data_IF_952397953135
#
_entry.id   IF_952397953135
#
_cell.length_a   1.000
_cell.length_b   1.000
_cell.length_c   1.000
_cell.angle_alpha   90.00
_cell.angle_beta   90.00
_cell.angle_gamma   90.00
#
_symmetry.space_group_name_H-M   'P 1'
#
loop_
_entity.id
_entity.type
_entity.pdbx_description
1 polymer ?
#
# COMPACT_ATOMS: atom_id res chain seq x y z
N UNK A 1 11.91 8.96 22.74
CA UNK A 1 11.80 8.05 22.43
C UNK A 1 10.48 7.28 22.11
N UNK A 2 9.29 8.04 22.97
CA UNK A 2 8.10 7.16 22.91
C UNK A 2 7.21 7.68 21.50
N UNK A 3 7.79 9.13 21.21
CA UNK A 3 7.01 9.67 19.50
C UNK A 3 7.52 9.09 19.13
N UNK A 4 8.86 8.55 18.52
CA UNK A 4 9.31 7.78 17.29
C UNK A 4 8.94 6.48 17.13
N UNK A 5 8.48 5.73 18.17
CA UNK A 5 8.00 4.63 18.09
C UNK A 5 6.34 4.91 17.90
N UNK A 6 5.64 5.59 18.26
CA UNK A 6 4.44 5.97 18.15
C UNK A 6 4.32 6.37 16.49
N UNK A 7 4.95 7.18 15.74
CA UNK A 7 5.24 7.60 14.24
C UNK A 7 5.86 6.26 13.52
N UNK A 8 7.05 5.57 14.04
CA UNK A 8 7.19 4.81 13.36
C UNK A 8 5.55 2.74 13.03
N UNK A 9 5.21 3.16 14.47
CA UNK A 9 3.82 2.27 14.70
C UNK A 9 2.58 2.87 13.63
N UNK A 10 2.76 4.02 13.12
CA UNK A 10 1.76 4.82 12.55
C UNK A 10 2.13 5.09 11.45
N UNK A 11 3.04 4.37 11.00
CA UNK A 11 4.07 4.56 9.54
C UNK A 11 3.69 3.13 8.84
N UNK A 12 3.69 2.42 9.97
CA UNK A 12 3.53 0.41 9.87
C UNK A 12 1.89 0.42 9.13
N UNK A 13 1.23 1.57 10.05
CA UNK A 13 -0.22 1.61 9.93
C UNK A 13 -0.92 1.94 8.42
N UNK A 14 0.00 3.03 7.90
CA UNK A 14 -0.20 3.54 6.74
C UNK A 14 -0.11 2.86 5.21
N UNK A 15 -0.11 1.81 5.53
CA UNK A 15 -0.12 0.53 4.41
C UNK A 15 1.34 0.88 3.52
N UNK A 16 2.36 -0.13 3.43
CA UNK A 16 3.57 0.01 2.93
C UNK A 16 3.90 0.28 1.57
N UNK A 17 2.35 -0.52 0.63
CA UNK A 17 2.17 -0.17 -0.74
C UNK A 17 1.24 1.12 -1.26
N UNK A 18 0.69 1.41 -0.40
CA UNK A 18 0.25 2.88 -0.47
C UNK A 18 1.31 3.93 0.02
N UNK A 19 2.01 4.08 0.31
CA UNK A 19 3.23 4.77 0.76
C UNK A 19 3.96 4.77 -0.16
N UNK A 20 4.69 3.69 -1.12
CA UNK A 20 5.14 3.09 -2.57
C UNK A 20 4.52 4.01 -3.22
N UNK A 21 3.35 3.60 -3.32
CA UNK A 21 2.40 4.06 -4.84
C UNK A 21 2.63 5.96 -4.68
N UNK A 22 2.47 6.33 -3.34
CA UNK A 22 2.20 7.76 -3.57
C UNK A 22 3.08 8.41 -3.71
N UNK A 23 4.48 8.28 -3.03
CA UNK A 23 5.60 9.04 -3.05
C UNK A 23 6.50 8.28 -3.85
N UNK A 24 6.80 7.34 -4.51
CA UNK A 24 8.05 6.84 -5.11
C UNK A 24 7.73 7.50 -6.25
N UNK A 25 8.33 8.07 -7.02
CA UNK A 25 8.75 8.55 -8.30
C UNK A 25 8.64 7.29 -9.68
N UNK A 26 8.68 5.95 -9.41
CA UNK A 26 8.97 5.10 -9.76
C UNK A 26 7.31 4.02 -9.78
N UNK A 27 6.40 4.92 -8.75
CA UNK A 27 5.21 4.11 -8.43
C UNK A 27 4.43 3.42 -10.06
N UNK A 28 4.13 2.21 -9.83
CA UNK A 28 3.22 1.21 -10.84
C UNK A 28 1.62 2.24 -11.29
N UNK A 29 1.36 3.13 -10.75
CA UNK A 29 -0.01 3.03 -10.72
C UNK A 29 -0.12 5.21 -10.25
N UNK A 30 0.96 5.72 -9.98
CA UNK A 30 0.89 7.17 -9.70
C UNK A 30 -0.13 7.53 -8.35
N UNK A 31 -0.46 9.08 -8.41
CA UNK A 31 -1.39 9.64 -7.40
C UNK A 31 -2.63 8.52 -7.55
N UNK A 32 -2.94 7.62 -7.34
CA UNK A 32 -4.56 7.03 -7.65
C UNK A 32 -5.07 6.66 -6.37
N UNK A 33 -6.89 6.61 -6.44
CA UNK A 33 -6.82 6.49 -5.58
C UNK A 33 -7.75 4.73 -4.99
N UNK A 34 -7.17 4.60 -3.92
CA UNK A 34 -7.09 2.72 -3.85
C UNK A 34 -6.09 2.46 -4.10
N UNK A 35 -4.64 2.81 -4.70
CA UNK A 35 -3.73 1.93 -5.40
C UNK A 35 -2.84 1.16 -4.76
N UNK A 36 -2.89 1.56 -3.38
CA UNK A 36 -1.97 0.60 -2.30
C UNK A 36 -3.02 -0.63 -2.45
N UNK A 37 -3.71 -0.53 -1.64
CA UNK A 37 -5.13 -1.42 -1.84
C UNK A 37 -5.06 -2.71 -3.07
N UNK A 38 -5.08 -1.81 -4.16
CA UNK A 38 -5.13 -2.57 -5.36
C UNK A 38 -3.48 -3.19 -5.67
N UNK A 39 -2.73 -2.91 -5.15
CA UNK A 39 -1.21 -3.06 -5.19
C UNK A 39 -1.24 -4.64 -4.64
N UNK A 40 -1.89 -4.67 -3.10
CA UNK A 40 -2.00 -6.06 -2.00
C UNK A 40 -2.69 -6.85 -3.03
N UNK A 41 -3.73 -6.33 -3.51
CA UNK A 41 -4.70 -7.77 -4.07
C UNK A 41 -3.91 -8.30 -5.09
N UNK A 42 -3.15 -7.48 -5.48
CA UNK A 42 -2.42 -8.06 -6.88
C UNK A 42 -1.21 -9.10 -6.41
N UNK A 43 -0.46 -8.11 -5.50
CA UNK A 43 0.10 -9.20 -4.66
C UNK A 43 -0.44 -10.53 -3.78
N UNK A 44 -1.09 -10.37 -3.47
CA UNK A 44 -1.63 -11.81 -2.64
C UNK A 44 -2.17 -12.64 -3.82
N UNK A 45 -3.12 -12.37 -5.02
CA UNK A 45 -2.93 -13.36 -6.14
C UNK A 45 -1.79 -13.99 -6.58
N UNK A 46 -1.22 -13.23 -7.18
CA UNK A 46 0.45 -13.70 -7.23
C UNK A 46 1.00 -15.04 -5.69
N UNK A 47 0.78 -14.44 -4.98
CA UNK A 47 0.96 -15.53 -3.55
C UNK A 47 -0.08 -16.61 -3.45
N UNK A 48 -1.26 -16.83 -3.79
CA UNK A 48 -1.83 -17.65 -4.03
C UNK A 48 -1.80 -18.55 -5.46
N UNK A 49 -1.88 -18.12 -6.46
CA UNK A 49 -1.92 -18.79 -7.57
C UNK A 49 -1.14 -20.35 -7.84
N UNK A 50 -1.00 -20.96 -6.48
CA UNK A 50 0.01 -22.55 -6.31
C UNK A 50 1.07 -22.26 -6.82
N UNK A 51 1.54 -21.14 -7.63
CA UNK A 51 3.20 -21.28 -7.95
C UNK A 51 4.24 -20.53 -7.24
N UNK A 52 3.85 -19.84 -6.12
CA UNK A 52 4.40 -18.81 -5.12
C UNK A 52 5.43 -19.59 -4.69
N UNK A 53 5.56 -21.19 -4.43
CA UNK A 53 6.71 -21.89 -4.11
C UNK A 53 6.98 -21.28 -2.53
N UNK A 54 8.20 -20.56 -1.93
CA UNK A 54 8.79 -19.95 -0.42
C UNK A 54 8.17 -18.53 0.03
N UNK A 55 7.46 -18.09 -1.53
CA UNK A 55 7.39 -16.99 -1.15
C UNK A 55 5.56 -16.60 -0.85
N UNK A 56 4.95 -17.89 -0.49
CA UNK A 56 3.97 -18.00 0.07
C UNK A 56 3.79 -18.02 1.59
N UNK A 57 4.93 -18.05 2.10
CA UNK A 57 4.76 -17.88 3.64
C UNK A 57 4.77 -15.98 3.79
N UNK A 58 4.60 -15.43 2.52
CA UNK A 58 4.41 -13.84 3.03
C UNK A 58 3.02 -13.37 3.24
N UNK A 59 1.74 -14.57 2.44
CA UNK A 59 1.00 -14.45 2.65
C UNK A 59 -0.19 -13.45 3.47
N UNK A 60 0.30 -13.96 5.27
CA UNK A 60 -0.04 -13.77 6.51
C UNK A 60 0.64 -11.92 6.36
N UNK A 61 1.59 -11.83 5.83
CA UNK A 61 1.77 -9.84 5.77
C UNK A 61 1.30 -9.51 4.78
N UNK A 62 0.87 -10.16 3.88
CA UNK A 62 0.05 -9.31 2.41
C UNK A 62 -1.34 -9.07 3.16
N UNK A 63 -2.02 -10.19 4.23
CA UNK A 63 -3.18 -10.09 4.65
C UNK A 63 -3.65 -9.30 5.50
N UNK A 64 -2.66 -8.51 6.00
CA UNK A 64 -2.54 -7.39 7.60
C UNK A 64 -2.11 -5.94 6.67
N UNK A 65 -1.24 -6.19 5.41
CA UNK A 65 -1.13 -4.84 4.90
C UNK A 65 -2.04 -4.33 4.21
N UNK A 66 -3.10 -5.04 3.79
CA UNK A 66 -4.06 -4.89 2.50
C UNK A 66 -5.29 -3.65 3.88
N UNK A 67 -5.74 -4.51 4.77
CA UNK A 67 -6.68 -3.22 5.56
C UNK A 67 -5.60 -2.40 6.16
N UNK A 68 -4.46 -1.98 5.94
CA UNK A 68 -3.99 -0.48 6.50
C UNK A 68 -3.21 -0.40 5.14
N UNK A 69 -3.22 -0.56 3.90
CA UNK A 69 -3.40 0.13 2.75
C UNK A 69 -4.48 0.98 2.20
N UNK A 70 -5.62 0.06 2.45
CA UNK A 70 -7.53 0.70 2.27
C UNK A 70 -7.12 1.93 3.20
N UNK A 71 -7.06 1.84 4.78
CA UNK A 71 -6.74 2.98 5.94
C UNK A 71 -6.20 4.44 4.91
N UNK A 72 -4.39 3.88 4.66
CA UNK A 72 -3.47 4.66 3.83
C UNK A 72 -4.14 5.36 2.62
N UNK A 73 -4.82 4.60 1.92
CA UNK A 73 -5.20 5.52 1.11
C UNK A 73 -6.43 6.02 0.86
N UNK A 74 -7.46 5.93 1.80
CA UNK A 74 -8.33 6.38 2.54
C UNK A 74 -7.79 8.00 3.15
N UNK A 75 -6.35 7.91 4.04
CA UNK A 75 -5.80 9.38 4.59
C UNK A 75 -5.25 9.84 3.23
N UNK A 76 -4.79 9.84 2.24
CA UNK A 76 -4.38 10.05 1.03
C UNK A 76 -5.35 10.83 -0.19
N UNK A 77 -6.76 9.42 0.58
CA UNK A 77 -7.31 10.07 -0.88
C UNK A 77 -7.65 11.58 -1.39
N UNK A 78 -7.77 12.94 -0.48
CA UNK A 78 -7.73 14.19 -0.71
C UNK A 78 -6.46 14.32 -2.04
N UNK A 79 -5.25 14.21 -1.56
CA UNK A 79 -4.08 14.26 -2.59
C UNK A 79 -4.42 13.20 -3.51
N UNK A 80 -4.51 12.19 -3.32
CA UNK A 80 -4.52 11.23 -4.66
C UNK A 80 -5.81 12.23 -5.67
N UNK A 81 -6.83 12.52 -5.24
CA UNK A 81 -8.24 12.57 -5.77
C UNK A 81 -7.71 14.33 -6.48
N UNK A 82 -7.28 15.10 -5.90
CA UNK A 82 -6.88 16.05 -6.55
C UNK A 82 -6.08 15.95 -7.50
N UNK A 83 -4.65 15.06 -6.82
CA UNK A 83 -3.48 15.38 -7.82
C UNK A 83 -3.48 14.38 -9.26
N UNK A 84 -4.46 13.38 -9.13
CA UNK A 84 -5.09 12.31 -10.39
C UNK A 84 -4.99 12.93 -11.99
N UNK A 85 -5.15 14.58 -11.61
CA UNK A 85 -5.54 15.14 -12.61
C UNK A 85 -4.47 15.86 -13.76
N UNK A 86 -3.26 15.72 -12.78
CA UNK A 86 -1.93 16.83 -13.42
C UNK A 86 -1.11 16.29 -14.05
N UNK A 87 -0.97 14.77 -14.52
CA UNK A 87 -0.62 13.96 -15.23
C UNK A 87 -0.85 13.52 -16.66
N UNK A 88 -1.92 14.37 -17.29
CA UNK A 88 -2.24 14.26 -18.45
C UNK A 88 -1.56 15.48 -19.55
#
# INVERSE_FOLDING_TARGET
MRPLVTALLLALLSGCATLNETFDDNARCGPRPYCGAATDVEYLQMLTDGKAGVLAAFIPLVVIDLPLSVVGDTLVLPYTAFNAGQTR
#
